data_IF_931012044679
#
_entry.id   IF_931012044679
#
_cell.length_a   1.000
_cell.length_b   1.000
_cell.length_c   1.000
_cell.angle_alpha   90.00
_cell.angle_beta   90.00
_cell.angle_gamma   90.00
#
_symmetry.space_group_name_H-M   'P 1'
#
loop_
_entity.id
_entity.type
_entity.pdbx_description
1 polymer ?
#
# COMPACT_ATOMS: atom_id res chain seq x y z
N UNK A 1 -15.69 -1.44 -15.03
CA UNK A 1 -14.33 -1.66 -14.21
C UNK A 1 -13.12 -1.52 -15.14
N UNK A 2 -13.60 -2.27 -16.36
CA UNK A 2 -11.87 -2.53 -17.10
C UNK A 2 -11.42 -1.06 -17.61
N UNK A 3 -12.62 -0.20 -18.04
CA UNK A 3 -12.22 1.50 -18.10
C UNK A 3 -11.03 1.63 -17.24
N UNK A 4 -11.83 1.86 -15.82
CA UNK A 4 -11.16 2.72 -14.81
C UNK A 4 -10.06 2.17 -14.32
N UNK A 5 -10.26 0.55 -14.50
CA UNK A 5 -8.30 0.23 -14.00
C UNK A 5 -7.46 0.49 -14.55
N UNK A 6 -7.76 0.76 -16.00
CA UNK A 6 -7.03 1.46 -17.30
C UNK A 6 -6.80 2.87 -16.81
N UNK A 7 -7.59 3.37 -16.50
CA UNK A 7 -7.33 5.37 -16.02
C UNK A 7 -6.63 5.23 -14.83
N UNK A 8 -6.91 4.59 -13.82
CA UNK A 8 -5.83 4.12 -12.35
C UNK A 8 -4.19 3.61 -12.87
N UNK A 9 -4.31 2.70 -13.71
CA UNK A 9 -3.22 2.22 -14.11
C UNK A 9 -2.17 2.95 -15.04
N UNK A 10 -2.64 4.15 -16.01
CA UNK A 10 -2.44 5.44 -16.17
C UNK A 10 -1.97 6.80 -15.52
N UNK A 11 -2.42 6.86 -14.34
CA UNK A 11 -2.18 7.57 -13.49
C UNK A 11 -1.12 7.16 -12.79
N UNK A 12 -0.93 6.27 -12.16
CA UNK A 12 0.22 5.49 -11.34
C UNK A 12 1.44 5.57 -12.37
N UNK A 13 1.18 4.96 -13.54
CA UNK A 13 2.59 5.47 -14.55
C UNK A 13 3.21 6.67 -14.70
N UNK A 14 2.43 7.97 -14.90
CA UNK A 14 2.93 8.95 -15.08
C UNK A 14 3.38 9.64 -14.07
N UNK A 15 2.78 8.98 -12.69
CA UNK A 15 3.47 9.52 -11.39
C UNK A 15 4.39 8.48 -10.94
N UNK A 16 5.06 7.29 -11.43
CA UNK A 16 5.78 6.71 -11.32
C UNK A 16 7.43 6.94 -10.73
N UNK A 17 7.91 8.03 -11.83
CA UNK A 17 9.54 8.80 -11.92
C UNK A 17 9.46 9.38 -10.30
N UNK A 18 8.72 10.30 -10.02
CA UNK A 18 8.30 11.37 -9.17
C UNK A 18 8.09 10.67 -7.56
N UNK A 19 6.94 9.68 -7.81
CA UNK A 19 6.49 8.88 -6.32
C UNK A 19 7.98 7.58 -5.99
N UNK A 20 9.11 7.53 -7.09
CA UNK A 20 9.88 6.75 -6.70
C UNK A 20 11.07 7.63 -5.94
N UNK A 21 10.94 8.68 -6.57
CA UNK A 21 12.15 9.62 -5.55
C UNK A 21 11.67 9.90 -4.30
N UNK A 22 10.49 10.11 -3.80
CA UNK A 22 10.12 10.82 -2.67
C UNK A 22 9.90 9.34 -1.88
N UNK A 23 9.83 8.23 -2.18
CA UNK A 23 9.59 6.86 -1.74
C UNK A 23 11.56 6.26 -1.03
N UNK A 24 12.53 6.87 -2.15
CA UNK A 24 13.65 6.66 -1.82
C UNK A 24 14.14 7.78 -0.98
N UNK A 25 13.94 8.68 -1.01
CA UNK A 25 13.95 9.99 0.50
C UNK A 25 13.46 9.29 1.71
N UNK A 26 12.25 8.91 1.62
CA UNK A 26 11.61 8.04 2.37
C UNK A 26 12.30 6.98 3.61
N UNK A 27 12.68 6.37 2.48
CA UNK A 27 14.00 4.59 2.97
C UNK A 27 14.79 5.28 3.32
N UNK A 28 16.05 6.60 3.25
CA UNK A 28 17.13 6.93 3.55
C UNK A 28 16.34 7.76 4.83
N UNK A 29 15.67 8.20 5.51
CA UNK A 29 14.70 9.18 6.64
C UNK A 29 14.79 8.14 7.83
N UNK A 30 14.48 8.76 8.96
CA UNK A 30 13.82 7.81 10.01
C UNK A 30 13.09 7.34 9.96
N UNK A 31 11.79 7.87 8.74
CA UNK A 31 10.67 7.06 9.04
C UNK A 31 10.87 5.62 8.47
N UNK A 32 11.58 5.26 7.31
CA UNK A 32 11.84 3.80 7.35
C UNK A 32 12.40 2.87 9.04
N UNK A 33 13.12 3.77 10.07
CA UNK A 33 13.47 2.79 10.79
C UNK A 33 12.15 3.08 11.79
N UNK A 34 11.00 4.07 11.41
CA UNK A 34 9.76 3.86 12.10
C UNK A 34 9.04 2.78 11.51
N UNK A 35 8.70 2.62 10.05
CA UNK A 35 8.16 2.04 9.67
C UNK A 35 8.89 0.12 10.14
N UNK A 36 9.94 -0.10 10.29
CA UNK A 36 10.67 -1.14 10.82
C UNK A 36 9.90 -2.02 12.02
N UNK A 37 9.88 -0.95 12.80
CA UNK A 37 9.38 -1.09 13.99
C UNK A 37 8.34 -1.48 14.05
N UNK A 38 7.44 -0.90 13.23
CA UNK A 38 6.04 -1.35 13.34
C UNK A 38 6.17 -3.11 12.84
N UNK A 39 6.53 -2.85 11.60
CA UNK A 39 6.97 -4.68 11.34
C UNK A 39 7.06 -5.26 12.36
N UNK A 40 8.27 -5.39 12.50
CA UNK A 40 9.25 -5.69 14.35
C UNK A 40 8.30 -6.44 15.40
N UNK A 41 7.07 -5.43 15.41
CA UNK A 41 6.30 -5.54 16.22
C UNK A 41 5.07 -5.99 16.02
N UNK A 42 4.59 -6.39 14.97
CA UNK A 42 3.12 -7.16 14.38
C UNK A 42 3.50 -8.69 13.36
N UNK A 43 4.89 -8.99 13.00
CA UNK A 43 5.31 -9.79 12.37
C UNK A 43 5.55 -10.96 13.09
N UNK A 44 5.65 -12.58 13.17
CA UNK A 44 6.94 -13.20 13.49
C UNK A 44 8.00 -12.65 13.51
N UNK A 45 8.98 -13.00 14.64
CA UNK A 45 10.49 -12.47 14.40
C UNK A 45 11.40 -13.84 14.71
N UNK A 46 10.62 -15.07 14.51
CA UNK A 46 11.13 -16.56 14.72
C UNK A 46 11.75 -17.35 13.88
N UNK A 47 11.39 -16.55 12.57
CA UNK A 47 11.27 -17.11 11.15
C UNK A 47 11.37 -16.52 10.25
N UNK A 48 11.85 -16.86 8.57
CA UNK A 48 11.44 -16.01 7.66
C UNK A 48 10.24 -16.06 6.92
N UNK A 49 9.48 -14.76 6.63
CA UNK A 49 8.42 -14.59 5.92
C UNK A 49 8.16 -14.68 4.85
N UNK A 50 7.16 -15.57 3.67
CA UNK A 50 6.89 -14.91 2.33
C UNK A 50 5.52 -13.92 2.79
N UNK A 51 6.12 -13.29 2.42
CA UNK A 51 5.47 -11.95 2.61
C UNK A 51 4.74 -11.67 1.02
N UNK A 52 3.32 -10.71 0.53
CA UNK A 52 3.01 -9.86 -0.45
C UNK A 52 2.82 -8.71 -0.19
N UNK A 53 3.28 -7.43 -0.91
CA UNK A 53 3.47 -6.46 -1.31
C UNK A 53 1.95 -6.14 -1.84
N UNK A 54 1.12 -5.33 -1.36
CA UNK A 54 0.26 -5.58 -2.70
C UNK A 54 -0.18 -4.02 -2.64
N UNK A 55 0.02 -3.85 -4.00
CA UNK A 55 0.62 -2.06 -4.41
C UNK A 55 1.47 -1.63 -4.21
N UNK A 56 2.85 -2.30 -4.32
CA UNK A 56 4.38 -2.09 -4.15
C UNK A 56 4.88 -0.93 -4.19
N UNK A 57 4.39 -0.58 -5.16
CA UNK A 57 4.75 1.00 -6.05
C UNK A 57 6.39 0.86 -6.12
N UNK A 58 6.73 1.55 -6.12
CA UNK A 58 8.23 1.97 -6.34
C UNK A 58 9.36 1.17 -5.52
N UNK A 59 8.43 0.25 -4.51
CA UNK A 59 9.21 -1.31 -3.24
C UNK A 59 9.42 -0.24 -2.10
N UNK A 60 8.77 0.59 -1.61
CA UNK A 60 9.31 0.88 -0.47
C UNK A 60 9.28 0.33 0.72
N UNK A 61 7.92 -0.83 0.91
CA UNK A 61 7.47 -1.99 1.74
C UNK A 61 8.39 -2.64 1.89
N UNK A 62 8.69 -3.41 0.41
CA UNK A 62 9.15 -4.42 -0.22
C UNK A 62 10.72 -4.15 0.01
N UNK A 63 11.15 -3.03 0.61
CA UNK A 63 12.58 -2.67 0.62
C UNK A 63 13.10 -3.13 1.40
N UNK A 64 12.00 -2.30 2.90
CA UNK A 64 12.11 -2.51 4.31
C UNK A 64 11.67 -4.21 4.61
N UNK A 65 11.04 -4.73 4.06
CA UNK A 65 10.74 -6.10 4.76
C UNK A 65 11.91 -6.96 4.12
N UNK A 66 12.43 -6.23 3.22
CA UNK A 66 13.86 -7.58 2.61
C UNK A 66 15.00 -7.62 3.33
N UNK A 67 14.99 -5.86 3.78
CA UNK A 67 16.10 -5.46 4.41
C UNK A 67 16.01 -6.34 5.91
N UNK A 68 14.81 -6.68 6.90
CA UNK A 68 14.17 -7.60 7.80
C UNK A 68 14.67 -9.07 7.31
N UNK A 69 15.21 -9.79 5.91
CA UNK A 69 15.34 -10.60 5.86
C UNK A 69 14.41 -11.78 5.25
N UNK A 70 13.16 -11.06 4.72
CA UNK A 70 11.98 -11.87 4.56
C UNK A 70 12.21 -11.96 2.93
N UNK A 71 10.62 -13.27 2.59
CA UNK A 71 10.75 -13.44 1.42
C UNK A 71 9.96 -12.43 0.73
N UNK A 72 10.11 -11.21 -0.07
CA UNK A 72 8.77 -10.71 -0.53
C UNK A 72 8.57 -10.65 -1.72
N UNK A 73 7.49 -10.54 -2.31
CA UNK A 73 6.38 -10.56 -3.66
C UNK A 73 5.89 -9.53 -3.83
N UNK A 74 6.36 -8.15 -4.26
CA UNK A 74 5.72 -7.21 -5.09
C UNK A 74 4.88 -7.18 -5.98
N UNK A 75 3.32 -6.81 -5.66
CA UNK A 75 2.81 -6.58 -7.01
C UNK A 75 1.85 -4.77 -7.18
N UNK A 76 1.67 -4.86 -8.72
CA UNK A 76 1.73 -3.23 -8.77
C UNK A 76 0.64 -3.66 -10.48
N UNK A 77 -0.26 -2.72 -10.25
CA UNK A 77 -0.71 -3.14 -11.73
C UNK A 77 -0.03 -2.27 -12.96
N UNK A 78 0.55 -1.34 -12.18
CA UNK A 78 1.82 -0.41 -13.19
C UNK A 78 3.21 -1.21 -13.19
N UNK A 79 3.31 -0.95 -14.45
CA UNK A 79 4.21 -1.76 -14.85
C UNK A 79 5.62 -1.01 -14.50
N UNK A 80 5.63 0.55 -14.65
CA UNK A 80 6.20 1.50 -14.66
C UNK A 80 6.52 1.64 -13.56
N UNK A 81 5.88 1.40 -12.05
CA UNK A 81 6.27 1.85 -10.83
C UNK A 81 7.08 0.51 -10.35
N UNK A 82 6.70 -0.47 -11.12
CA UNK A 82 7.18 -1.91 -11.12
C UNK A 82 8.79 -2.05 -11.62
N UNK A 83 8.76 -0.96 -12.67
CA UNK A 83 10.60 -0.78 -13.20
C UNK A 83 11.09 0.15 -12.23
N UNK A 84 10.40 1.32 -11.32
CA UNK A 84 11.09 1.42 -10.37
C UNK A 84 11.29 1.06 -9.00
N UNK A 85 10.60 0.35 -8.82
CA UNK A 85 11.02 -0.75 -7.78
C UNK A 85 12.42 -1.89 -8.05
N UNK A 86 12.29 -2.29 -9.25
CA UNK A 86 13.88 -2.97 -9.91
C UNK A 86 14.80 -2.22 -9.53
N UNK A 87 14.94 -0.89 -10.12
CA UNK A 87 15.48 -0.12 -10.09
C UNK A 87 16.27 0.58 -8.53
N UNK A 88 15.21 0.61 -7.43
CA UNK A 88 15.67 0.43 -6.32
C UNK A 88 15.85 -0.29 -5.56
N UNK A 89 15.79 -1.66 -5.94
CA UNK A 89 16.21 -2.86 -5.53
C UNK A 89 17.83 -3.24 -5.82
N UNK A 90 18.19 -2.61 -7.31
CA UNK A 90 19.40 -2.80 -7.87
C UNK A 90 20.09 -1.77 -6.78
N UNK A 91 19.68 -0.51 -6.62
CA UNK A 91 20.47 0.52 -5.99
C UNK A 91 20.62 -0.26 -4.88
N UNK A 92 20.09 -0.70 -4.27
CA UNK A 92 19.94 -0.88 -2.69
C UNK A 92 20.64 -2.06 -2.32
N UNK A 93 20.86 -3.23 -3.47
CA UNK A 93 21.62 -4.11 -3.38
C UNK A 93 20.47 -5.29 -3.01
N UNK A 94 19.51 -5.15 -2.88
CA UNK A 94 18.36 -6.12 -2.28
C UNK A 94 17.87 -6.97 -3.69
N UNK A 95 16.86 -8.20 -3.16
CA UNK A 95 16.03 -9.51 -3.95
C UNK A 95 14.91 -9.28 -3.34
N UNK A 96 14.01 -8.98 -4.33
CA UNK A 96 12.47 -9.78 -4.36
C UNK A 96 12.06 -9.67 -5.65
N UNK A 97 10.75 -10.47 -5.85
CA UNK A 97 10.29 -10.99 -7.13
C UNK A 97 9.17 -9.82 -7.65
N UNK A 98 8.94 -9.06 -8.10
CA UNK A 98 8.25 -8.01 -8.66
C UNK A 98 6.86 -8.48 -9.91
N UNK A 99 5.82 -8.51 -9.74
CA UNK A 99 4.99 -9.12 -10.90
C UNK A 99 3.57 -8.04 -11.39
N UNK A 100 3.61 -7.80 -12.12
CA UNK A 100 2.44 -6.65 -12.76
C UNK A 100 1.02 -7.99 -12.20
N UNK A 101 0.34 -7.19 -11.40
CA UNK A 101 -1.07 -8.40 -11.08
C UNK A 101 -2.16 -7.00 -10.60
N UNK A 102 -3.45 -7.46 -10.61
CA UNK A 102 -4.17 -6.70 -10.09
C UNK A 102 -4.92 -7.17 -9.11
N UNK A 103 -4.65 -6.42 -7.53
CA UNK A 103 -4.83 -6.40 -6.46
C UNK A 103 -6.54 -7.03 -6.35
N UNK A 104 -7.17 -6.99 -7.14
CA UNK A 104 -8.50 -7.75 -6.57
C UNK A 104 -8.74 -9.19 -7.23
N UNK A 105 -7.64 -9.68 -8.13
CA UNK A 105 -7.62 -10.90 -9.13
C UNK A 105 -6.36 -11.41 -8.82
N UNK A 106 -5.54 -12.20 -8.04
CA UNK A 106 -4.07 -12.75 -7.49
C UNK A 106 -4.12 -14.06 -8.07
N UNK A 107 -3.32 -14.10 -9.01
CA UNK A 107 -2.60 -15.30 -9.26
C UNK A 107 -1.81 -15.95 -8.73
N UNK A 108 -2.13 -16.63 -7.53
CA UNK A 108 -1.47 -17.24 -6.43
C UNK A 108 -2.27 -18.34 -6.12
N UNK A 109 -2.00 -19.75 -5.25
CA UNK A 109 -2.67 -20.48 -4.53
C UNK A 109 -3.35 -19.91 -3.53
N UNK A 110 -4.46 -20.96 -2.98
CA UNK A 110 -4.79 -20.10 -1.57
C UNK A 110 -4.02 -20.85 -0.26
N UNK A 111 -3.51 -20.16 0.50
CA UNK A 111 -2.93 -20.34 1.83
C UNK A 111 -1.10 -19.89 1.17
N UNK A 112 -0.62 -19.11 0.47
CA UNK A 112 0.40 -19.01 0.18
C UNK A 112 1.02 -18.07 0.92
N UNK A 113 0.98 -17.03 1.23
CA UNK A 113 1.12 -15.97 2.00
C UNK A 113 1.63 -16.42 3.37
N UNK A 114 2.52 -15.82 3.91
CA UNK A 114 2.74 -15.68 5.76
C UNK A 114 1.89 -14.35 6.56
N UNK A 115 2.17 -13.39 5.07
CA UNK A 115 1.66 -12.62 5.82
C UNK A 115 1.13 -11.11 4.17
N UNK A 116 0.46 -10.58 4.02
CA UNK A 116 0.50 -9.31 3.08
C UNK A 116 0.30 -8.07 3.66
N UNK A 117 1.06 -7.27 3.05
CA UNK A 117 1.01 -5.47 3.24
C UNK A 117 0.65 -4.74 2.77
N UNK A 118 0.12 -3.52 2.80
CA UNK A 118 -0.43 -2.18 1.53
C UNK A 118 -0.74 -0.93 2.37
N UNK A 119 -0.27 -0.15 1.27
CA UNK A 119 0.10 0.79 2.53
C UNK A 119 -0.80 2.09 0.92
N UNK A 120 -1.55 3.02 0.99
CA UNK A 120 -2.27 3.88 0.60
C UNK A 120 -2.86 3.08 -0.89
N UNK A 121 -3.33 2.14 -0.60
CA UNK A 121 -4.04 1.32 -1.80
C UNK A 121 -5.04 1.31 -1.69
N UNK A 122 -6.32 0.71 -1.28
CA UNK A 122 -7.17 0.58 -0.98
C UNK A 122 -8.83 1.75 -1.05
N UNK A 123 -7.66 2.91 -0.92
CA UNK A 123 -8.40 4.26 -1.43
C UNK A 123 -8.93 4.27 -2.78
N UNK A 124 -8.10 3.27 -4.14
CA UNK A 124 -7.97 3.21 -5.05
C UNK A 124 -8.37 2.32 -5.95
N UNK A 125 -9.08 1.05 -5.13
CA UNK A 125 -9.55 0.11 -5.85
C UNK A 125 -11.01 0.07 -5.71
N UNK A 126 -11.30 -0.49 -7.32
CA UNK A 126 -12.66 -0.54 -7.54
C UNK A 126 -13.34 -0.96 -6.97
N UNK A 127 -12.89 -2.35 -6.04
CA UNK A 127 -13.79 -3.28 -5.32
C UNK A 127 -13.16 -3.74 -4.15
N UNK A 128 -12.76 -3.00 -3.59
CA UNK A 128 -12.35 -3.48 -1.98
C UNK A 128 -12.39 -4.50 -1.60
N UNK A 129 -13.58 -5.20 -1.44
CA UNK A 129 -14.65 -6.31 -1.16
C UNK A 129 -13.91 -7.72 -1.48
N UNK A 130 -13.54 -7.40 -3.43
CA UNK A 130 -13.22 -8.44 -4.09
C UNK A 130 -12.00 -8.86 -3.33
N UNK A 131 -10.72 -7.45 -3.46
CA UNK A 131 -9.29 -7.57 -2.94
C UNK A 131 -9.32 -8.40 -1.85
N UNK A 132 -9.96 -7.76 -0.55
CA UNK A 132 -9.88 -8.24 0.69
C UNK A 132 -10.56 -9.89 0.39
N UNK A 133 -11.49 -10.33 -0.38
CA UNK A 133 -11.58 -11.64 -0.16
C UNK A 133 -10.31 -12.52 -0.63
N UNK A 134 -10.00 -12.12 -2.11
CA UNK A 134 -8.58 -12.48 -2.35
C UNK A 134 -7.63 -12.56 -1.54
N UNK A 135 -7.61 -10.84 -0.98
CA UNK A 135 -5.88 -11.45 -0.01
C UNK A 135 -6.38 -12.65 0.95
N UNK A 136 -7.72 -12.22 1.74
CA UNK A 136 -8.10 -13.65 2.46
C UNK A 136 -7.53 -15.09 1.99
N UNK A 137 -7.85 -15.16 0.60
CA UNK A 137 -8.12 -16.18 0.46
C UNK A 137 -6.14 -16.73 0.02
N UNK A 138 -5.19 -16.31 -0.45
CA UNK A 138 -3.97 -16.58 -0.21
C UNK A 138 -3.36 -16.09 0.89
N UNK A 139 -3.75 -15.51 2.15
CA UNK A 139 -2.97 -15.92 3.40
C UNK A 139 -3.43 -17.04 3.96
N UNK A 140 -2.55 -17.36 4.79
CA UNK A 140 -2.27 -18.63 5.02
C UNK A 140 -3.05 -18.38 6.67
N UNK A 141 -3.82 -19.54 7.09
CA UNK A 141 -4.24 -19.91 8.25
C UNK A 141 -3.35 -19.26 9.49
N UNK A 142 -3.95 -18.33 10.34
CA UNK A 142 -2.88 -17.55 11.29
C UNK A 142 -1.58 -16.44 10.80
N UNK A 143 -2.19 -16.12 9.42
CA UNK A 143 -1.29 -15.19 9.09
C UNK A 143 -1.66 -13.72 8.86
N UNK A 144 -1.03 -12.91 8.14
CA UNK A 144 -1.26 -11.26 9.07
C UNK A 144 -1.47 -10.40 7.97
N UNK A 145 -2.55 -9.53 7.89
CA UNK A 145 -2.66 -8.67 7.12
C UNK A 145 -2.73 -7.19 6.96
N UNK A 146 -2.07 -6.60 6.79
CA UNK A 146 -1.34 -4.87 7.48
C UNK A 146 -1.81 -4.55 6.14
N UNK A 147 -3.10 -3.71 6.64
CA UNK A 147 -3.17 -2.50 6.03
C UNK A 147 -3.28 -0.51 6.44
N UNK A 148 -2.50 0.10 5.56
CA UNK A 148 -2.28 1.29 6.03
C UNK A 148 -2.80 2.15 4.88
N UNK A 149 -4.08 3.10 5.67
CA UNK A 149 -4.42 3.73 4.30
C UNK A 149 -5.22 4.96 5.29
N UNK A 150 -5.64 5.69 4.17
CA UNK A 150 -6.46 7.13 4.71
C UNK A 150 -7.66 7.28 3.99
N UNK A 151 -8.94 8.18 5.14
CA UNK A 151 -9.83 7.80 4.57
C UNK A 151 -9.88 9.39 3.54
N UNK A 152 -9.54 9.19 2.70
CA UNK A 152 -10.24 9.93 1.03
C UNK A 152 -11.10 10.29 0.67
N UNK A 153 -12.38 9.50 1.54
CA UNK A 153 -13.57 9.68 0.86
C UNK A 153 -14.03 11.72 0.98
N UNK A 154 -13.82 12.47 2.08
CA UNK A 154 -14.06 13.76 1.90
C UNK A 154 -12.94 14.45 0.70
N UNK A 155 -11.53 13.90 0.71
CA UNK A 155 -10.32 14.60 -0.03
C UNK A 155 -10.43 15.26 -1.20
N UNK A 156 -10.69 16.29 -1.90
CA UNK A 156 -10.15 17.13 -2.70
C UNK A 156 -9.08 17.13 -3.18
N UNK A 157 -8.19 16.23 -4.31
CA UNK A 157 -6.34 16.83 -4.41
C UNK A 157 -6.34 17.64 -5.38
N UNK A 158 -6.88 18.25 -5.67
CA UNK A 158 -7.03 19.70 -6.05
C UNK A 158 -7.04 21.27 -5.20
N UNK A 159 -7.12 20.72 -4.54
CA UNK A 159 -6.74 21.72 -3.11
C UNK A 159 -5.33 21.68 -2.50
N UNK A 160 -4.59 20.28 -2.97
CA UNK A 160 -3.58 20.65 -2.37
C UNK A 160 -2.28 21.24 -3.24
N UNK A 161 -1.55 21.64 -2.42
CA UNK A 161 0.26 21.73 -2.95
C UNK A 161 1.01 21.18 -2.55
N UNK A 162 1.98 20.56 -3.45
CA UNK A 162 2.73 19.89 -3.27
C UNK A 162 3.94 20.29 -3.58
N UNK A 163 5.02 20.76 -2.71
CA UNK A 163 5.97 21.75 -2.99
C UNK A 163 7.52 20.97 -3.60
N UNK A 164 7.48 19.50 -3.48
CA UNK A 164 8.87 18.65 -3.79
C UNK A 164 8.35 17.71 -5.04
N UNK A 165 6.90 17.72 -5.58
CA UNK A 165 7.11 16.56 -6.61
C UNK A 165 5.82 17.73 -7.72
N UNK A 166 6.75 16.71 -9.06
CA UNK A 166 5.35 17.59 -10.38
C UNK A 166 4.43 17.05 -10.54
N UNK A 167 3.45 17.04 -9.84
CA UNK A 167 2.11 17.13 -10.10
C UNK A 167 1.55 18.09 -10.76
N UNK A 168 0.78 18.20 -11.84
CA UNK A 168 0.29 19.19 -12.50
C UNK A 168 -0.99 19.18 -11.67
N UNK A 169 -1.71 20.41 -12.21
CA UNK A 169 -3.06 20.78 -11.80
C UNK A 169 -4.14 19.26 -12.55
N UNK A 170 -3.66 19.19 -13.69
CA UNK A 170 -4.59 18.25 -14.02
C UNK A 170 -4.42 17.07 -13.75
N UNK A 171 -3.30 16.42 -12.90
CA UNK A 171 -3.12 15.38 -12.48
C UNK A 171 -3.93 15.15 -11.16
N UNK A 172 -3.90 16.13 -10.46
CA UNK A 172 -4.69 16.64 -9.46
C UNK A 172 -6.60 16.31 -9.36
N UNK A 173 -6.84 16.60 -10.59
CA UNK A 173 -7.81 16.69 -11.13
C UNK A 173 -8.17 15.42 -11.28
N UNK A 174 -8.00 14.80 -12.11
CA UNK A 174 -7.52 13.63 -12.65
C UNK A 174 -7.67 12.16 -11.35
N UNK A 175 -6.73 12.54 -9.67
CA UNK A 175 -6.74 12.01 -9.21
C UNK A 175 -7.68 11.99 -7.80
N UNK A 176 -8.75 13.14 -8.03
CA UNK A 176 -10.09 13.37 -7.40
C UNK A 176 -10.78 12.49 -8.09
N UNK A 177 -10.96 12.76 -9.33
CA UNK A 177 -12.27 11.97 -10.53
C UNK A 177 -11.83 10.51 -10.00
N UNK A 178 -10.94 10.13 -10.38
CA UNK A 178 -10.14 8.22 -9.54
C UNK A 178 -11.17 8.15 -8.11
N UNK A 179 -10.80 9.04 -7.27
CA UNK A 179 -10.82 8.66 -6.11
C UNK A 179 -12.85 8.43 -5.85
N UNK A 180 -13.68 9.78 -6.57
CA UNK A 180 -14.91 10.39 -6.41
C UNK A 180 -15.55 8.95 -7.40
N UNK A 181 -14.70 7.95 -8.02
CA UNK A 181 -15.02 7.09 -9.22
C UNK A 181 -15.39 5.96 -8.30
N UNK A 182 -14.66 6.17 -6.61
CA UNK A 182 -14.54 4.39 -6.07
C UNK A 182 -15.68 4.55 -4.89
N UNK A 183 -16.17 3.38 -4.81
CA UNK A 183 -17.22 2.94 -3.49
C UNK A 183 -16.73 3.58 -2.60
N UNK A 184 -15.34 2.61 -2.13
CA UNK A 184 -15.16 3.08 -0.60
C UNK A 184 -15.13 4.24 -0.51
N UNK A 185 -14.82 5.50 -1.04
CA UNK A 185 -15.25 6.88 -0.75
C UNK A 185 -16.40 6.98 -0.31
N UNK A 186 -17.32 6.46 -0.37
CA UNK A 186 -18.52 6.56 0.00
C UNK A 186 -18.90 6.16 1.68
N UNK A 187 -17.49 5.44 2.33
CA UNK A 187 -17.93 5.19 3.48
C UNK A 187 -16.68 5.16 4.38
N UNK A 188 -17.49 5.81 5.69
CA UNK A 188 -16.07 6.29 6.76
C UNK A 188 -15.45 5.02 6.67
N UNK A 189 -13.97 5.41 7.22
CA UNK A 189 -12.90 4.81 7.27
C UNK A 189 -12.12 4.99 8.16
N UNK A 190 -11.28 3.97 9.91
CA UNK A 190 -11.37 2.52 8.70
C UNK A 190 -12.39 2.08 9.56
N UNK A 191 -14.04 2.49 10.02
CA UNK A 191 -14.65 1.80 10.91
C UNK A 191 -14.80 0.53 9.52
N UNK A 192 -15.37 1.33 8.11
CA UNK A 192 -15.73 0.20 7.70
C UNK A 192 -15.12 -1.01 7.13
N UNK A 193 -13.60 -0.59 6.64
CA UNK A 193 -12.47 -1.90 6.55
C UNK A 193 -12.83 -2.83 7.82
N UNK A 194 -12.74 -2.55 8.98
CA UNK A 194 -12.83 -3.57 10.22
C UNK A 194 -14.14 -3.91 10.16
N UNK A 195 -15.08 -3.70 10.16
CA UNK A 195 -16.84 -4.28 10.02
C UNK A 195 -16.48 -5.35 8.49
N UNK A 196 -16.05 -4.99 7.50
CA UNK A 196 -15.76 -6.33 6.44
C UNK A 196 -14.80 -7.36 6.70
N UNK A 197 -13.85 -6.77 7.14
CA UNK A 197 -12.68 -7.90 7.64
C UNK A 197 -13.32 -8.40 8.72
N UNK A 198 -13.89 -8.35 9.74
CA UNK A 198 -14.19 -9.08 10.99
C UNK A 198 -15.36 -10.36 10.14
N UNK A 199 -16.21 -9.57 9.25
CA UNK A 199 -17.32 -10.70 8.62
C UNK A 199 -16.62 -11.31 7.63
N UNK A 200 -15.24 -11.44 7.40
CA UNK A 200 -14.11 -12.52 6.80
C UNK A 200 -13.55 -13.32 7.70
N UNK A 201 -14.43 -13.56 9.12
CA UNK A 201 -13.46 -14.11 9.78
C UNK A 201 -12.09 -13.72 10.35
N UNK A 202 -11.52 -12.52 10.04
CA UNK A 202 -10.57 -11.97 10.42
C UNK A 202 -10.63 -11.55 12.26
N UNK A 203 -9.67 -11.73 13.05
CA UNK A 203 -9.17 -11.26 14.51
C UNK A 203 -8.86 -9.28 14.20
N UNK A 204 -9.34 -8.48 14.38
CA UNK A 204 -9.18 -7.26 13.50
C UNK A 204 -8.42 -6.43 15.03
N UNK A 205 -7.41 -5.71 14.57
CA UNK A 205 -6.86 -4.57 15.40
C UNK A 205 -6.54 -3.72 14.94
N UNK A 206 -7.25 -2.54 15.11
CA UNK A 206 -6.66 -1.24 14.52
C UNK A 206 -6.03 0.07 15.29
N UNK A 207 -5.80 0.97 14.57
CA UNK A 207 -5.29 2.59 15.12
C UNK A 207 -6.14 3.57 14.19
N UNK A 208 -6.63 4.53 14.73
CA UNK A 208 -7.27 5.27 13.92
C UNK A 208 -6.22 6.33 13.47
N UNK A 209 -5.09 6.60 13.90
CA UNK A 209 -4.15 7.53 13.35
C UNK A 209 -3.05 7.10 14.14
N UNK A 210 -1.52 6.65 12.73
CA UNK A 210 -0.49 6.09 13.20
C UNK A 210 0.67 7.25 12.70
N UNK A 211 0.32 8.35 11.92
CA UNK A 211 1.03 9.25 11.13
C UNK A 211 2.22 10.03 12.15
N UNK A 212 1.93 10.46 13.26
CA UNK A 212 3.50 10.48 14.60
C UNK A 212 3.83 9.37 14.58
N UNK A 213 3.60 8.50 14.51
CA UNK A 213 4.54 7.41 14.60
C UNK A 213 5.60 6.87 13.21
N UNK A 214 4.85 7.23 12.57
CA UNK A 214 5.51 6.91 11.32
C UNK A 214 6.28 7.92 10.33
N UNK A 215 5.64 9.27 10.06
CA UNK A 215 5.99 10.51 9.63
C UNK A 215 7.05 11.13 10.37
N UNK A 216 7.96 10.72 11.13
CA UNK A 216 8.28 11.47 12.25
C UNK A 216 9.99 12.52 11.83
N UNK A 217 10.09 12.28 10.32
CA UNK A 217 11.41 12.60 9.37
C UNK A 217 10.60 13.68 8.34
N UNK A 218 10.42 15.03 8.71
CA UNK A 218 9.58 15.99 8.01
C UNK A 218 10.46 15.74 5.97
N UNK A 219 10.98 14.64 5.80
CA UNK A 219 11.55 14.24 4.93
C UNK A 219 10.76 14.25 3.20
N UNK A 220 9.60 14.52 3.43
CA UNK A 220 8.56 13.79 2.30
C UNK A 220 6.93 14.51 2.56
N UNK A 221 6.18 14.93 1.85
CA UNK A 221 5.48 15.41 1.75
C UNK A 221 4.00 14.61 1.74
N UNK A 222 3.19 14.44 3.27
CA UNK A 222 2.38 13.90 3.23
C UNK A 222 0.87 14.65 3.30
N UNK A 223 -0.19 13.54 3.01
CA UNK A 223 -1.19 14.42 3.24
C UNK A 223 -1.55 14.19 4.44
N UNK A 224 -2.44 15.71 4.76
CA UNK A 224 -2.92 16.17 5.88
C UNK A 224 -3.67 15.11 6.88
N UNK A 225 -4.07 14.11 6.21
CA UNK A 225 -5.44 12.78 6.34
C UNK A 225 -4.66 12.33 7.76
N UNK A 226 -5.39 11.28 8.56
CA UNK A 226 -4.80 10.88 9.42
C UNK A 226 -4.65 9.15 8.49
N UNK A 227 -3.51 8.86 8.83
CA UNK A 227 -2.78 7.44 8.22
C UNK A 227 -3.51 6.39 9.46
N UNK A 228 -4.35 5.46 9.04
CA UNK A 228 -4.66 4.40 9.97
C UNK A 228 -4.11 3.09 9.51
N UNK A 229 -3.66 2.09 10.66
CA UNK A 229 -3.53 1.05 10.93
C UNK A 229 -4.63 0.22 11.26
N UNK A 230 -4.53 -1.35 9.93
CA UNK A 230 -5.05 -2.42 10.49
C UNK A 230 -4.53 -3.51 10.13
N UNK A 231 -4.01 -4.30 11.21
CA UNK A 231 -3.93 -5.01 11.78
C UNK A 231 -4.73 -6.69 12.09
N UNK A 232 -4.83 -6.97 11.44
CA UNK A 232 -5.53 -8.57 10.67
C UNK A 232 -4.95 -9.90 11.19
N UNK A 233 -5.53 -10.61 11.53
CA UNK A 233 -4.97 -12.32 11.68
C UNK A 233 -6.34 -13.01 11.40
N UNK A 234 -5.74 -14.40 10.39
CA UNK A 234 -6.92 -14.77 9.51
C UNK A 234 -6.48 -16.28 10.10
#
# INVERSE_FOLDING_TARGET
MEKLNQRIKNYWDERSEDFSRARRLELESDNAAAWEKIFKKNLPADRKLKILDVGTGAGFFAAILSKLGHKVVGIDMSTKMLGEAEKNFHTLNLSAEFKTMNAQSLDFDDETFDAIVTRNLTWTLPDVKTAYREWFRVLKVGGVLMNFDSDFGGKNFADDVYTEVKITDEMLVECTAIKNSMQISNHRRPAWDVGFLEGLNFSVMFDEDISAVVQVDPCCDYDSLPLFAICAIK
#
